data_IF_569790019581
#
_entry.id   IF_569790019581
#
_cell.length_a   1.000
_cell.length_b   1.000
_cell.length_c   1.000
_cell.angle_alpha   90.00
_cell.angle_beta   90.00
_cell.angle_gamma   90.00
#
_symmetry.space_group_name_H-M   'P 1'
#
loop_
_entity.id
_entity.type
_entity.pdbx_description
1 polymer ?
#
# COMPACT_ATOMS: atom_id res chain seq x y z
N UNK A 1 -23.35 -9.07 -19.29
CA UNK A 1 -22.86 -7.42 -18.51
C UNK A 1 -22.33 -7.57 -17.22
N UNK A 2 -23.19 -8.50 -16.98
CA UNK A 2 -22.99 -8.61 -14.81
C UNK A 2 -22.22 -9.54 -14.83
N UNK A 3 -21.98 -11.06 -15.24
CA UNK A 3 -21.32 -11.17 -15.23
C UNK A 3 -19.64 -10.65 -15.39
N UNK A 4 -19.31 -9.73 -16.06
CA UNK A 4 -18.25 -9.51 -16.05
C UNK A 4 -17.94 -8.86 -14.93
N UNK A 5 -18.32 -7.99 -14.15
CA UNK A 5 -17.94 -7.63 -13.14
C UNK A 5 -17.00 -8.60 -12.44
N UNK A 6 -17.47 -9.93 -12.23
CA UNK A 6 -16.58 -11.05 -11.62
C UNK A 6 -15.69 -11.08 -12.11
N UNK A 7 -15.39 -11.48 -13.38
CA UNK A 7 -14.31 -11.27 -13.88
C UNK A 7 -13.44 -10.43 -13.69
N UNK A 8 -13.82 -9.55 -13.37
CA UNK A 8 -12.39 -8.38 -12.92
C UNK A 8 -11.98 -8.38 -11.54
N UNK A 9 -12.95 -9.38 -10.89
CA UNK A 9 -12.02 -9.17 -9.54
C UNK A 9 -11.08 -10.64 -9.34
N UNK A 10 -10.43 -9.86 -8.08
CA UNK A 10 -9.53 -11.07 -7.66
C UNK A 10 -10.21 -12.34 -6.98
N UNK A 11 -9.30 -13.30 -6.75
CA UNK A 11 -10.30 -14.66 -6.09
C UNK A 11 -11.15 -13.84 -4.63
N UNK A 12 -10.11 -13.38 -4.48
CA UNK A 12 -10.57 -12.64 -3.19
C UNK A 12 -11.95 -11.43 -3.36
N UNK A 13 -12.18 -10.78 -4.48
CA UNK A 13 -13.35 -9.96 -5.05
C UNK A 13 -14.61 -11.22 -5.46
N UNK A 14 -14.06 -11.94 -5.84
CA UNK A 14 -15.34 -13.41 -6.05
C UNK A 14 -15.71 -13.22 -5.40
N UNK A 15 -14.32 -14.27 -4.33
CA UNK A 15 -15.34 -15.01 -3.26
C UNK A 15 -16.17 -14.20 -1.70
N UNK A 16 -17.36 -14.37 -1.86
CA UNK A 16 -18.15 -13.75 -0.71
C UNK A 16 -17.34 -13.58 0.79
N UNK A 17 -16.93 -14.87 0.64
CA UNK A 17 -16.37 -14.97 2.16
C UNK A 17 -14.88 -14.16 2.43
N UNK A 18 -14.05 -14.25 1.14
CA UNK A 18 -12.69 -13.54 0.99
C UNK A 18 -13.00 -11.74 1.40
N UNK A 19 -13.72 -11.09 0.71
CA UNK A 19 -13.59 -9.77 0.96
C UNK A 19 -14.95 -9.56 2.65
N UNK A 20 -15.78 -10.36 2.43
CA UNK A 20 -16.61 -10.24 3.72
C UNK A 20 -16.10 -10.08 4.85
N UNK A 21 -15.33 -10.96 5.15
CA UNK A 21 -14.23 -11.16 6.19
C UNK A 21 -14.01 -9.51 6.93
N UNK A 22 -13.35 -9.19 6.20
CA UNK A 22 -13.02 -7.55 6.53
C UNK A 22 -14.23 -6.52 6.93
N UNK A 23 -15.28 -6.67 6.19
CA UNK A 23 -16.69 -5.70 6.38
C UNK A 23 -16.44 -4.66 5.62
N UNK A 24 -14.88 -4.08 5.77
CA UNK A 24 -14.91 -2.93 4.63
C UNK A 24 -14.39 -2.49 2.71
N UNK A 25 -14.15 -4.05 2.24
CA UNK A 25 -13.47 -3.95 1.23
C UNK A 25 -14.85 -4.08 0.23
N UNK A 26 -15.49 -4.68 0.23
CA UNK A 26 -16.45 -3.97 -0.50
C UNK A 26 -16.58 -2.79 -1.04
N UNK A 27 -16.43 -1.72 -0.42
CA UNK A 27 -17.19 -0.60 0.12
C UNK A 27 -15.63 0.47 -0.44
N UNK A 28 -14.53 0.17 -0.43
CA UNK A 28 -13.44 0.62 -0.74
C UNK A 28 -12.92 0.24 -2.10
N UNK A 29 -13.45 -0.16 -3.21
CA UNK A 29 -13.17 -0.06 -4.61
C UNK A 29 -12.60 1.34 -5.22
N UNK A 30 -13.11 1.95 -5.61
CA UNK A 30 -12.92 3.44 -6.33
C UNK A 30 -12.97 4.47 -5.28
N UNK A 31 -12.84 4.36 -4.01
CA UNK A 31 -13.24 5.13 -2.89
C UNK A 31 -11.72 5.45 -2.65
N UNK A 32 -11.88 6.84 -2.15
CA UNK A 32 -10.62 7.79 -1.70
C UNK A 32 -11.01 7.70 -0.34
N UNK A 33 -9.14 7.44 0.57
CA UNK A 33 -9.47 7.73 1.61
C UNK A 33 -8.44 6.38 2.47
N UNK A 34 -8.12 7.19 3.88
CA UNK A 34 -8.01 6.20 4.52
C UNK A 34 -8.44 5.71 4.83
N UNK A 35 -7.79 4.11 5.22
CA UNK A 35 -8.55 2.58 5.05
C UNK A 35 -7.78 1.82 6.75
N UNK A 36 -8.53 1.25 7.53
CA UNK A 36 -7.53 0.43 8.49
C UNK A 36 -8.58 -0.77 8.71
N UNK A 37 -7.77 -2.34 9.18
CA UNK A 37 -8.55 -2.86 9.88
C UNK A 37 -9.00 -2.96 11.00
N UNK A 38 -10.05 -3.20 11.58
CA UNK A 38 -10.52 -3.17 13.02
C UNK A 38 -9.23 -2.97 14.01
N UNK A 39 -9.24 -2.33 14.89
CA UNK A 39 -8.64 -1.97 16.17
C UNK A 39 -8.88 -3.37 16.93
N UNK A 40 -7.65 -4.08 17.52
CA UNK A 40 -7.64 -5.26 17.99
C UNK A 40 -7.52 -4.78 19.57
N UNK A 41 -8.27 -4.99 20.41
CA UNK A 41 -8.71 -4.36 21.82
C UNK A 41 -7.09 -4.99 22.55
N UNK A 42 -6.51 -4.24 23.32
CA UNK A 42 -5.05 -4.88 24.19
C UNK A 42 -3.97 -5.44 23.55
N UNK A 43 -3.77 -4.98 22.24
CA UNK A 43 -2.53 -5.43 21.47
C UNK A 43 -1.12 -4.68 22.41
N UNK A 44 -0.22 -5.21 22.46
CA UNK A 44 0.52 -5.51 23.07
C UNK A 44 1.97 -5.59 21.99
N UNK A 45 3.05 -4.89 22.40
CA UNK A 45 4.30 -5.67 21.42
C UNK A 45 4.57 -6.84 21.87
N UNK A 46 5.57 -7.41 21.04
CA UNK A 46 5.43 -8.76 21.24
C UNK A 46 6.68 -9.56 21.44
N UNK A 47 8.27 -9.02 20.78
CA UNK A 47 9.28 -8.67 21.00
C UNK A 47 9.71 -8.18 22.27
N UNK A 48 11.43 -8.69 22.02
CA UNK A 48 12.55 -7.55 22.75
C UNK A 48 12.15 -7.74 24.60
N UNK A 49 12.62 -6.20 24.77
CA UNK A 49 12.39 -5.87 25.90
C UNK A 49 11.20 -5.11 26.03
N UNK A 50 10.57 -4.61 24.91
CA UNK A 50 9.33 -4.24 25.10
C UNK A 50 8.00 -5.19 25.28
N UNK A 51 8.30 -6.43 25.55
CA UNK A 51 6.83 -7.32 25.55
C UNK A 51 6.30 -7.29 26.28
N UNK A 52 4.78 -7.12 25.82
CA UNK A 52 4.01 -6.59 27.14
C UNK A 52 3.47 -5.21 27.19
N UNK A 53 4.53 -4.27 26.39
CA UNK A 53 4.18 -2.97 26.54
C UNK A 53 3.29 -2.48 25.57
N UNK A 54 1.97 -1.38 26.23
CA UNK A 54 1.44 -0.69 24.90
C UNK A 54 2.35 -0.05 23.90
N UNK A 55 1.71 -0.34 23.07
CA UNK A 55 2.68 0.08 21.57
C UNK A 55 2.85 1.26 21.49
N UNK A 56 3.94 2.20 21.10
CA UNK A 56 4.33 3.62 19.96
C UNK A 56 4.59 3.82 21.65
N UNK A 57 4.35 4.69 22.48
CA UNK A 57 4.58 5.72 23.41
C UNK A 57 5.86 4.90 24.48
N UNK A 58 5.55 3.70 24.20
CA UNK A 58 6.47 2.43 25.09
C UNK A 58 7.54 1.78 24.06
N UNK A 59 7.96 2.38 22.98
CA UNK A 59 9.13 1.78 22.18
C UNK A 59 9.73 2.84 22.14
N UNK A 60 11.85 2.19 22.18
CA UNK A 60 12.41 3.12 22.51
C UNK A 60 13.02 4.05 21.15
N UNK A 61 13.47 4.93 21.46
CA UNK A 61 13.55 5.71 20.17
C UNK A 61 14.23 5.10 18.57
N UNK A 62 15.03 4.55 18.79
CA UNK A 62 15.28 4.12 17.79
C UNK A 62 14.53 2.67 17.11
N UNK A 63 13.92 2.02 17.81
CA UNK A 63 12.62 1.91 16.93
C UNK A 63 11.31 2.42 16.34
N UNK A 64 11.14 3.67 17.15
CA UNK A 64 10.53 4.45 16.72
C UNK A 64 10.80 5.21 15.10
N UNK A 65 12.29 5.56 15.00
CA UNK A 65 12.92 6.14 14.21
C UNK A 65 13.17 4.53 12.98
N UNK A 66 13.24 3.75 13.28
CA UNK A 66 13.03 2.49 11.93
C UNK A 66 11.84 2.54 11.92
N UNK A 67 10.58 2.51 12.41
CA UNK A 67 9.17 2.52 11.99
C UNK A 67 8.81 4.02 10.94
N UNK A 68 9.48 5.03 11.62
CA UNK A 68 9.32 6.15 10.35
C UNK A 68 10.12 5.85 9.03
N UNK A 69 11.29 5.33 9.31
CA UNK A 69 12.35 5.46 8.03
C UNK A 69 10.95 3.76 6.95
N UNK A 70 10.20 3.16 7.61
CA UNK A 70 9.83 1.80 7.05
C UNK A 70 8.78 2.96 6.55
N UNK A 71 7.83 3.36 7.31
CA UNK A 71 6.58 4.16 6.52
C UNK A 71 7.10 5.52 5.15
N UNK A 72 8.30 5.83 5.37
CA UNK A 72 8.72 6.49 4.23
C UNK A 72 9.05 5.94 3.26
N UNK A 73 9.52 4.69 3.46
CA UNK A 73 9.68 3.68 2.33
C UNK A 73 8.58 3.25 1.38
N UNK A 74 7.80 2.65 2.45
CA UNK A 74 6.49 2.46 1.70
C UNK A 74 5.94 2.82 0.96
N UNK A 75 5.51 4.34 1.75
CA UNK A 75 4.92 5.45 1.50
C UNK A 75 5.70 5.65 -0.33
N UNK A 76 6.76 5.95 -0.57
CA UNK A 76 7.77 6.20 -1.56
C UNK A 76 7.34 5.02 -2.67
N UNK A 77 7.07 4.06 -2.33
CA UNK A 77 6.64 3.16 -3.84
C UNK A 77 5.18 3.11 -4.12
N UNK A 78 4.52 3.50 -3.15
CA UNK A 78 3.14 3.23 -3.62
C UNK A 78 2.97 4.44 -5.21
N UNK A 79 2.82 5.58 -4.80
CA UNK A 79 2.81 6.38 -6.11
C UNK A 79 3.98 5.77 -7.33
N UNK A 80 5.18 5.71 -7.18
CA UNK A 80 6.21 5.05 -7.89
C UNK A 80 5.36 4.42 -8.96
N UNK A 81 4.36 2.80 -8.24
CA UNK A 81 4.21 2.26 -9.44
C UNK A 81 3.01 2.90 -10.30
N UNK A 82 2.01 3.73 -9.47
CA UNK A 82 1.22 4.71 -10.35
C UNK A 82 1.79 5.35 -11.43
N UNK A 83 3.05 6.05 -11.01
CA UNK A 83 3.50 7.04 -12.07
C UNK A 83 4.32 6.08 -13.16
N UNK A 84 4.98 4.90 -12.77
CA UNK A 84 5.36 3.79 -14.20
C UNK A 84 4.36 3.63 -15.07
N UNK A 85 3.46 2.98 -14.73
CA UNK A 85 2.25 2.43 -15.52
C UNK A 85 1.30 3.49 -16.04
N UNK A 86 1.25 4.74 -15.40
CA UNK A 86 0.35 5.64 -15.88
C UNK A 86 -0.05 5.58 -17.40
N UNK A 87 1.30 5.52 -18.39
CA UNK A 87 1.44 5.72 -19.83
C UNK A 87 0.28 4.57 -20.19
N UNK A 88 0.44 3.25 -19.53
CA UNK A 88 -0.28 2.32 -20.23
C UNK A 88 -1.79 2.48 -20.61
N UNK A 89 -2.90 2.89 -19.74
CA UNK A 89 -3.91 3.76 -20.46
C UNK A 89 -4.19 3.76 -21.58
N UNK A 90 -3.48 4.63 -22.37
CA UNK A 90 -3.32 4.86 -23.64
C UNK A 90 -3.52 3.50 -24.69
N UNK A 91 -3.09 2.41 -24.27
CA UNK A 91 -2.66 1.43 -25.17
C UNK A 91 -3.03 -0.22 -24.65
N UNK A 92 -4.49 0.21 -23.62
CA UNK A 92 -4.91 -0.93 -22.94
C UNK A 92 -5.82 -1.77 -23.93
N UNK A 93 -5.02 -3.16 -23.74
CA UNK A 93 -5.33 -4.06 -24.31
C UNK A 93 -7.28 -4.46 -24.73
N UNK A 94 -7.64 -4.20 -23.79
CA UNK A 94 -9.09 -3.91 -23.23
C UNK A 94 -9.29 -2.68 -22.66
N UNK A 95 -11.00 -2.88 -22.39
CA UNK A 95 -11.31 -2.19 -21.56
C UNK A 95 -11.16 -2.83 -19.97
N UNK A 96 -10.94 -4.28 -20.01
CA UNK A 96 -11.20 -4.30 -18.78
C UNK A 96 -9.31 -4.37 -18.02
N UNK A 97 -8.33 -3.97 -18.91
CA UNK A 97 -7.26 -3.82 -18.52
C UNK A 97 -7.09 -2.65 -18.25
N UNK A 98 -8.14 -1.75 -18.80
CA UNK A 98 -8.16 -0.63 -18.29
C UNK A 98 -8.22 0.13 -17.34
N UNK A 99 -9.67 -0.78 -16.69
CA UNK A 99 -10.58 -0.58 -15.47
C UNK A 99 -9.43 -1.50 -14.34
N UNK A 100 -8.93 -2.34 -14.69
CA UNK A 100 -7.91 -2.81 -13.41
C UNK A 100 -6.90 -1.79 -13.51
N UNK A 101 -6.35 -1.48 -14.57
CA UNK A 101 -4.91 -0.27 -14.00
C UNK A 101 -5.34 0.73 -13.20
N UNK A 102 -6.84 1.48 -13.90
CA UNK A 102 -7.05 2.81 -12.98
C UNK A 102 -8.02 2.15 -11.69
N UNK A 103 -8.44 0.59 -11.30
CA UNK A 103 -8.28 0.52 -9.98
C UNK A 103 -7.35 0.21 -8.98
N UNK A 104 -6.65 -0.37 -9.72
CA UNK A 104 -4.83 -0.37 -8.80
C UNK A 104 -4.15 1.01 -8.66
N UNK A 105 -4.65 1.80 -9.73
CA UNK A 105 -3.84 3.22 -9.29
C UNK A 105 -4.67 3.73 -8.15
N UNK A 106 -5.85 3.84 -7.87
CA UNK A 106 -6.43 4.15 -6.45
C UNK A 106 -6.25 3.50 -5.46
N UNK A 107 -5.81 2.38 -5.48
CA UNK A 107 -5.45 1.38 -4.33
C UNK A 107 -4.21 1.58 -3.99
N UNK A 108 -3.33 1.97 -4.53
CA UNK A 108 -1.85 2.64 -4.60
C UNK A 108 -2.17 4.20 -3.92
N UNK A 109 -2.81 4.80 -4.28
CA UNK A 109 -2.96 6.39 -3.82
C UNK A 109 -3.39 6.33 -2.74
N UNK A 110 -4.50 5.12 -1.66
CA UNK A 110 -4.81 4.78 -1.05
C UNK A 110 -3.82 4.69 -0.11
N UNK A 111 -2.91 3.47 0.33
CA UNK A 111 -1.61 2.86 0.49
C UNK A 111 -0.64 3.80 0.59
N UNK A 112 -0.57 5.34 -0.03
CA UNK A 112 0.25 6.53 -0.43
C UNK A 112 -0.38 7.14 1.10
N UNK A 113 -1.68 7.45 1.09
CA UNK A 113 -2.13 8.26 2.11
C UNK A 113 -2.56 7.34 2.96
N UNK A 114 -2.68 6.52 3.63
CA UNK A 114 -2.27 5.72 4.52
C UNK A 114 -0.74 5.87 5.45
N UNK A 115 0.12 5.74 4.35
CA UNK A 115 1.71 6.15 5.05
C UNK A 115 1.89 7.85 5.46
N UNK A 116 1.03 8.47 4.34
CA UNK A 116 1.03 10.36 4.68
C UNK A 116 0.03 10.64 6.06
N UNK A 117 -0.53 9.87 6.30
CA UNK A 117 -1.84 10.41 7.54
C UNK A 117 -0.91 9.57 8.91
N UNK A 118 -0.35 8.50 8.78
CA UNK A 118 0.88 7.61 9.89
C UNK A 118 1.55 8.94 10.28
N UNK A 119 2.40 9.22 9.22
CA UNK A 119 3.71 10.53 9.93
C UNK A 119 2.88 11.66 9.77
N UNK A 120 1.59 12.33 9.69
CA UNK A 120 1.08 13.84 10.08
C UNK A 120 0.72 13.13 11.40
N UNK A 121 0.05 12.10 11.48
CA UNK A 121 -0.70 11.73 13.10
C UNK A 121 0.14 11.49 14.13
N UNK A 122 1.56 10.75 14.04
CA UNK A 122 1.31 10.26 15.26
C UNK A 122 3.63 10.20 15.19
N UNK A 123 4.26 10.82 14.24
CA UNK A 123 5.40 11.55 13.83
C UNK A 123 6.15 12.69 14.62
N UNK A 124 4.42 13.82 14.49
CA UNK A 124 4.98 15.31 14.76
C UNK A 124 5.52 15.96 13.67
N UNK A 125 6.01 16.68 13.74
CA UNK A 125 6.70 17.60 12.91
C UNK A 125 7.37 17.63 11.55
N UNK A 126 8.38 16.50 11.96
CA UNK A 126 9.22 15.61 10.94
C UNK A 126 8.66 14.61 10.18
N UNK A 127 7.19 13.97 10.72
CA UNK A 127 6.17 13.32 9.78
C UNK A 127 5.81 13.79 8.92
N UNK A 128 5.61 15.66 9.02
CA UNK A 128 5.06 16.59 8.20
C UNK A 128 6.11 16.59 7.21
N UNK A 129 7.35 16.95 7.43
CA UNK A 129 8.49 17.06 6.49
C UNK A 129 8.46 15.92 5.56
N UNK A 130 8.56 14.66 6.21
CA UNK A 130 8.38 13.35 5.67
C UNK A 130 7.50 13.24 4.62
N UNK A 131 6.10 13.54 4.94
CA UNK A 131 4.37 13.38 3.87
C UNK A 131 4.64 14.52 3.09
N UNK A 132 5.59 15.63 3.08
CA UNK A 132 5.67 16.64 2.33
C UNK A 132 6.77 16.63 1.10
N UNK A 133 7.54 15.62 1.53
CA UNK A 133 8.90 15.37 0.56
C UNK A 133 8.30 13.80 0.23
N UNK A 134 7.26 13.18 0.47
CA UNK A 134 6.92 11.95 -0.34
C UNK A 134 6.25 12.43 -1.49
N UNK A 135 5.53 13.33 -1.33
CA UNK A 135 4.09 14.21 -2.19
C UNK A 135 5.53 14.93 -3.33
N UNK A 136 6.71 15.06 -2.56
CA UNK A 136 7.38 16.11 -3.71
C UNK A 136 8.11 15.01 -4.80
N UNK A 137 8.42 13.89 -4.39
CA UNK A 137 9.82 13.29 -5.41
C UNK A 137 8.50 12.34 -6.56
N UNK A 138 8.91 12.31 -7.60
CA UNK A 138 8.32 12.05 -8.66
C UNK A 138 9.33 10.67 -9.49
N UNK A 139 8.86 9.24 -10.39
CA UNK A 139 9.63 8.30 -10.86
C UNK A 139 10.29 8.99 -12.40
N UNK A 140 11.83 8.86 -11.62
CA UNK A 140 12.93 9.33 -13.32
C UNK A 140 12.71 10.79 -12.85
N UNK A 141 12.82 11.27 -12.00
CA UNK A 141 13.23 12.97 -11.46
C UNK A 141 14.83 12.90 -11.34
N UNK A 142 15.22 13.73 -11.77
CA UNK A 142 16.78 13.91 -11.68
C UNK A 142 16.73 14.74 -10.57
N UNK A 143 15.91 15.50 -9.82
CA UNK A 143 16.01 16.33 -8.69
C UNK A 143 15.56 15.91 -7.53
N UNK A 144 14.74 14.56 -7.34
CA UNK A 144 13.98 14.57 -6.85
C UNK A 144 13.58 12.60 -6.98
N UNK A 145 14.35 12.06 -7.40
CA UNK A 145 13.82 10.55 -7.61
C UNK A 145 12.75 9.55 -6.67
N UNK A 146 12.53 8.45 -7.08
CA UNK A 146 11.78 7.63 -6.06
C UNK A 146 13.10 7.32 -5.29
N UNK A 147 12.88 6.72 -3.99
CA UNK A 147 13.95 6.35 -2.81
C UNK A 147 14.35 5.14 -3.85
N UNK A 148 13.82 4.52 -3.90
CA UNK A 148 13.91 2.61 -4.82
C UNK A 148 14.05 2.95 -5.96
N UNK A 149 15.41 2.80 -7.01
CA UNK A 149 15.46 2.94 -7.66
C UNK A 149 15.08 2.22 -8.87
N UNK A 150 14.32 1.14 -8.70
CA UNK A 150 13.05 0.10 -9.43
C UNK A 150 12.12 1.15 -9.62
N UNK A 151 11.41 1.87 -9.24
CA UNK A 151 10.62 2.79 -8.87
C UNK A 151 11.05 4.25 -9.60
N UNK A 152 11.93 4.38 -10.72
CA UNK A 152 12.63 5.57 -11.40
C UNK A 152 12.31 4.90 -12.99
N UNK A 153 12.11 3.52 -13.45
CA UNK A 153 12.18 3.71 -14.87
C UNK A 153 10.76 2.93 -14.82
N UNK A 154 10.21 3.31 -16.46
CA UNK A 154 9.01 3.40 -16.49
C UNK A 154 8.69 2.10 -17.55
N UNK A 155 7.28 1.62 -16.88
CA UNK A 155 7.24 0.49 -17.69
C UNK A 155 6.71 0.77 -18.67
N UNK A 156 7.39 0.20 -19.86
CA UNK A 156 6.88 0.62 -21.46
C UNK A 156 5.59 -0.09 -22.31
N UNK A 157 5.59 -1.34 -21.23
CA UNK A 157 4.14 -2.64 -22.24
C UNK A 157 3.72 -3.01 -21.04
N UNK A 158 2.45 -3.63 -21.60
CA UNK A 158 1.53 -4.27 -20.79
C UNK A 158 1.95 -5.66 -20.34
N UNK A 159 3.11 -6.41 -21.04
CA UNK A 159 4.12 -7.51 -20.61
C UNK A 159 4.58 -6.76 -19.09
N UNK A 160 5.79 -6.17 -19.22
CA UNK A 160 6.62 -5.69 -18.68
C UNK A 160 5.50 -5.27 -17.20
N UNK A 161 4.55 -4.77 -17.56
CA UNK A 161 3.21 -4.36 -15.82
C UNK A 161 2.86 -5.51 -15.44
N UNK A 162 2.51 -6.24 -16.40
CA UNK A 162 1.94 -7.76 -15.63
C UNK A 162 3.02 -8.50 -14.86
N UNK A 163 4.36 -8.50 -15.72
CA UNK A 163 5.65 -9.03 -15.11
C UNK A 163 6.08 -8.55 -13.58
N UNK A 164 5.65 -6.74 -13.71
CA UNK A 164 5.99 -5.74 -11.85
C UNK A 164 5.24 -6.55 -11.31
N UNK A 165 3.64 -6.55 -11.74
CA UNK A 165 2.70 -7.02 -11.05
C UNK A 165 2.82 -8.12 -9.77
N UNK A 166 3.71 -9.19 -10.68
CA UNK A 166 3.64 -10.36 -10.54
C UNK A 166 5.10 -10.71 -9.83
N UNK A 167 5.75 -10.08 -9.93
CA UNK A 167 7.28 -9.95 -9.05
C UNK A 167 7.30 -8.92 -8.16
N UNK A 168 6.94 -7.49 -8.43
CA UNK A 168 7.31 -6.83 -6.85
C UNK A 168 6.07 -6.61 -6.06
N UNK A 169 4.75 -6.23 -6.63
CA UNK A 169 3.69 -6.66 -5.70
C UNK A 169 3.40 -8.09 -4.82
N UNK A 170 4.12 -8.45 -5.02
CA UNK A 170 4.22 -10.23 -4.82
C UNK A 170 5.20 -10.27 -3.32
N UNK A 171 6.47 -9.26 -3.96
CA UNK A 171 7.04 -9.12 -2.89
C UNK A 171 7.03 -8.00 -2.07
N UNK A 172 6.05 -6.91 -2.21
CA UNK A 172 5.26 -6.12 -1.48
C UNK A 172 4.56 -6.80 -0.25
N UNK A 173 3.74 -7.90 -1.13
CA UNK A 173 2.62 -9.04 0.20
C UNK A 173 3.18 -9.57 1.09
N UNK A 174 4.59 -9.24 1.18
CA UNK A 174 5.40 -10.27 1.49
C UNK A 174 5.95 -9.58 3.11
N UNK A 175 6.51 -8.14 2.74
CA UNK A 175 6.88 -6.94 3.29
C UNK A 175 5.51 -6.79 4.17
N UNK A 176 4.31 -6.14 3.82
CA UNK A 176 3.11 -5.87 4.61
C UNK A 176 2.58 -7.26 5.27
N UNK A 177 2.95 -8.13 5.23
CA UNK A 177 2.30 -9.55 6.28
C UNK A 177 3.27 -9.11 6.85
N UNK A 178 4.84 -8.69 7.11
CA UNK A 178 5.23 -8.75 8.39
C UNK A 178 5.40 -7.57 8.93
N UNK A 179 5.01 -6.20 8.13
CA UNK A 179 4.70 -5.07 8.46
C UNK A 179 3.19 -5.10 9.34
N UNK A 180 2.63 -5.95 9.11
CA UNK A 180 0.97 -6.01 9.40
C UNK A 180 1.42 -6.78 11.14
N UNK A 181 2.43 -7.23 11.31
CA UNK A 181 2.57 -7.58 12.88
C UNK A 181 3.23 -6.97 13.34
N UNK A 182 3.61 -5.05 13.09
CA UNK A 182 4.43 -3.86 13.64
C UNK A 182 3.74 -4.34 14.88
N UNK A 183 4.32 -3.65 16.07
CA UNK A 183 4.30 -3.56 17.00
C UNK A 183 3.70 -2.08 17.57
N UNK A 184 4.14 -1.23 16.59
CA UNK A 184 2.75 0.12 15.95
C UNK A 184 1.47 0.08 15.12
N UNK A 185 0.79 -0.25 16.35
CA UNK A 185 -0.93 -0.44 15.88
C UNK A 185 -1.97 -0.15 14.34
N UNK A 186 -1.01 1.21 14.38
CA UNK A 186 -1.84 2.01 13.24
C UNK A 186 -1.61 1.46 11.99
N UNK A 187 0.31 1.31 12.21
CA UNK A 187 0.62 0.51 10.75
C UNK A 187 -0.02 -0.92 10.72
N UNK A 188 0.05 -1.38 11.71
CA UNK A 188 -0.41 -3.04 11.46
C UNK A 188 -1.85 -2.74 10.92
N UNK A 189 -2.40 -2.49 11.36
CA UNK A 189 -3.68 -2.27 11.05
C UNK A 189 -4.14 -1.46 9.17
N UNK A 190 -3.04 -0.57 9.10
CA UNK A 190 -3.10 -0.14 7.58
C UNK A 190 -2.49 -1.54 6.76
N UNK A 191 -1.70 -1.87 7.03
CA UNK A 191 -0.81 -3.09 6.49
C UNK A 191 -2.08 -4.22 5.91
N UNK A 192 -2.95 -4.77 6.98
CA UNK A 192 -3.80 -5.47 7.13
C UNK A 192 -4.64 -5.02 6.01
N UNK A 193 -5.13 -3.94 5.91
CA UNK A 193 -6.14 -3.48 4.73
C UNK A 193 -5.64 -3.34 3.99
N UNK A 194 -3.76 -3.17 2.79
CA UNK A 194 -3.46 -3.26 1.98
C UNK A 194 -2.94 -4.84 1.70
N UNK A 195 -2.76 -5.43 2.16
CA UNK A 195 -2.79 -7.21 2.17
C UNK A 195 -4.09 -7.32 1.25
N UNK A 196 -5.17 -7.04 1.71
CA UNK A 196 -6.71 -7.63 0.62
C UNK A 196 -6.58 -6.69 -0.42
N UNK A 197 -5.86 -5.81 -1.03
CA UNK A 197 -5.83 -5.10 -1.84
C UNK A 197 -4.88 -5.48 -3.06
N UNK A 198 -3.34 -5.67 -2.58
CA UNK A 198 -2.13 -6.56 -2.77
C UNK A 198 -2.66 -8.00 -3.13
N UNK A 199 -4.30 -8.40 -3.20
CA UNK A 199 -4.30 -9.64 -3.61
C UNK A 199 -5.05 -9.66 -5.26
N UNK A 200 -5.73 -8.30 -5.48
CA UNK A 200 -6.30 -7.78 -6.72
C UNK A 200 -4.69 -7.67 -7.76
N UNK A 201 -3.93 -6.83 -7.15
CA UNK A 201 -2.76 -6.87 -7.92
C UNK A 201 -1.72 -7.65 -8.50
N UNK A 202 -1.55 -8.98 -7.50
CA UNK A 202 -1.52 -9.95 -8.43
C UNK A 202 -2.07 -11.08 -8.90
N UNK A 203 -3.19 -10.72 -9.67
CA UNK A 203 -4.40 -11.34 -10.60
C UNK A 203 -4.41 -10.49 -11.56
N UNK A 204 -4.08 -9.10 -11.92
CA UNK A 204 -4.50 -8.49 -12.81
C UNK A 204 -3.60 -9.40 -14.01
#
# INVERSE_FOLDING_TARGET
IRDNEVYLRTPVGVDAGGWAQYGFVPLSQYRWGVFQAPAKPGRLALFGDIAGRPVWQALPQEHRDYVRKLLITQGDTEPGSVEQSRQLALTAPSLYDLRNLLQFSVEEGRHLWAMVHLLLEHIGAEGRDDAEGLLARRSGSADNPRILDAFNNPLQDWLSYFMWCFLADRDGKYQLLSVSESAFDPLARSAQFMLTEEAHHMFI
#
